data_IF_554466645534
#
_entry.id   IF_554466645534
#
_cell.length_a   1.000
_cell.length_b   1.000
_cell.length_c   1.000
_cell.angle_alpha   90.00
_cell.angle_beta   90.00
_cell.angle_gamma   90.00
#
_symmetry.space_group_name_H-M   'P 1'
#
loop_
_entity.id
_entity.type
_entity.pdbx_description
1 polymer ?
#
# COMPACT_ATOMS: atom_id res chain seq x y z
N UNK A 1 10.78 14.25 14.09
CA UNK A 1 10.08 14.82 13.09
C UNK A 1 9.25 13.08 12.42
N UNK A 2 8.44 13.44 11.34
CA UNK A 2 8.09 12.30 10.76
C UNK A 2 8.66 11.56 9.94
N UNK A 3 8.99 10.20 9.58
CA UNK A 3 9.29 9.68 8.56
C UNK A 3 8.57 10.05 7.02
N UNK A 4 9.47 9.48 6.08
CA UNK A 4 9.17 10.01 4.74
C UNK A 4 9.15 9.13 4.02
N UNK A 5 7.92 8.73 3.46
CA UNK A 5 7.39 7.69 2.39
C UNK A 5 7.57 7.91 1.11
N UNK A 6 7.76 7.59 0.43
CA UNK A 6 7.50 7.69 -1.39
C UNK A 6 7.44 6.64 -2.12
N UNK A 7 6.54 6.70 -3.40
CA UNK A 7 6.49 5.63 -4.59
C UNK A 7 8.14 5.46 -4.95
N UNK A 8 8.25 4.32 -5.62
CA UNK A 8 9.46 4.06 -6.60
C UNK A 8 9.09 2.92 -7.73
N UNK A 9 9.29 3.70 -8.81
CA UNK A 9 8.61 2.79 -10.31
C UNK A 9 9.70 1.99 -10.88
N UNK A 10 10.74 2.53 -10.87
CA UNK A 10 12.80 2.41 -11.80
C UNK A 10 13.45 2.38 -10.63
N UNK A 11 14.86 1.95 -11.50
CA UNK A 11 16.15 1.81 -10.76
C UNK A 11 16.34 3.11 -10.43
N UNK A 12 16.13 4.70 -11.09
CA UNK A 12 16.76 5.67 -11.09
C UNK A 12 15.35 6.57 -9.67
N UNK A 13 14.66 6.04 -9.74
CA UNK A 13 13.57 6.20 -8.44
C UNK A 13 14.35 6.22 -7.14
N UNK A 14 14.80 5.04 -7.15
CA UNK A 14 15.43 4.30 -6.03
C UNK A 14 16.56 5.38 -5.53
N UNK A 15 17.59 5.42 -6.33
CA UNK A 15 18.82 6.32 -6.50
C UNK A 15 18.85 7.69 -5.66
N UNK A 16 17.52 8.00 -6.35
CA UNK A 16 17.06 9.83 -5.96
C UNK A 16 16.67 9.71 -4.84
N UNK A 17 16.19 8.73 -4.36
CA UNK A 17 15.15 8.89 -2.98
C UNK A 17 16.64 8.45 -1.79
N UNK A 18 16.96 7.47 -2.07
CA UNK A 18 18.03 7.11 -1.37
C UNK A 18 18.85 8.47 -0.81
N UNK A 19 19.47 8.55 -1.96
CA UNK A 19 20.67 10.43 -2.41
C UNK A 19 19.67 11.27 -1.19
N UNK A 20 18.35 11.71 -1.49
CA UNK A 20 17.30 12.68 -0.75
C UNK A 20 17.01 12.36 0.93
N UNK A 21 17.61 11.02 1.25
CA UNK A 21 17.44 10.48 2.44
C UNK A 21 15.66 10.04 2.83
N UNK A 22 14.78 9.54 2.09
CA UNK A 22 13.77 9.32 2.10
C UNK A 22 13.83 7.65 2.65
N UNK A 23 13.11 7.79 4.09
CA UNK A 23 13.15 6.69 5.51
C UNK A 23 12.31 5.45 4.79
N UNK A 24 11.21 5.51 3.90
CA UNK A 24 10.45 4.24 3.58
C UNK A 24 10.40 4.00 2.06
N UNK A 25 10.16 3.37 1.20
CA UNK A 25 10.12 3.16 -0.33
C UNK A 25 8.78 2.19 -0.27
N UNK A 26 7.96 2.43 -1.41
CA UNK A 26 7.10 2.00 -1.29
C UNK A 26 6.60 1.36 -3.32
N UNK A 27 6.29 0.78 -3.15
CA UNK A 27 6.27 0.11 -5.34
C UNK A 27 4.82 0.37 -5.15
N UNK A 28 4.23 0.78 -6.46
CA UNK A 28 3.20 0.78 -6.67
C UNK A 28 2.34 -0.01 -7.48
N UNK A 29 1.10 -0.37 -7.47
CA UNK A 29 0.34 -1.25 -8.29
C UNK A 29 1.19 -2.02 -9.42
N UNK A 30 1.03 -0.98 -10.23
CA UNK A 30 1.19 -0.82 -11.95
C UNK A 30 2.91 -1.37 -11.72
N UNK A 31 4.05 -0.95 -11.04
CA UNK A 31 5.36 -1.81 -10.88
C UNK A 31 5.29 -3.15 -10.55
N UNK A 32 3.93 -3.32 -9.66
CA UNK A 32 4.37 -4.57 -9.16
C UNK A 32 3.91 -6.09 -9.69
N UNK A 33 2.93 -5.41 -10.88
CA UNK A 33 2.73 -6.29 -11.46
C UNK A 33 3.29 -6.70 -12.86
N UNK A 34 4.59 -5.99 -13.19
CA UNK A 34 5.75 -6.15 -14.24
C UNK A 34 6.68 -6.40 -13.30
N UNK A 35 6.97 -8.40 -13.03
CA UNK A 35 8.45 -8.74 -13.15
C UNK A 35 9.34 -8.25 -13.44
N UNK A 36 10.00 -7.34 -14.58
CA UNK A 36 11.25 -6.65 -14.88
C UNK A 36 11.41 -6.11 -13.72
N UNK A 37 10.14 -4.84 -13.78
CA UNK A 37 10.15 -3.83 -13.28
C UNK A 37 10.78 -4.11 -11.64
N UNK A 38 9.73 -4.58 -11.07
CA UNK A 38 10.21 -5.52 -9.76
C UNK A 38 11.51 -5.86 -9.46
N UNK A 39 12.37 -6.29 -10.77
CA UNK A 39 13.65 -6.86 -10.56
C UNK A 39 14.61 -6.16 -10.86
N UNK A 40 14.56 -5.13 -11.77
CA UNK A 40 15.52 -3.50 -11.78
C UNK A 40 15.57 -3.02 -10.50
N UNK A 41 13.97 -2.82 -9.82
CA UNK A 41 14.05 -2.33 -8.65
C UNK A 41 14.70 -3.13 -7.11
N UNK A 42 14.65 -4.16 -7.34
CA UNK A 42 15.40 -5.41 -6.75
C UNK A 42 17.06 -5.20 -6.49
N UNK A 43 17.42 -5.04 -7.92
CA UNK A 43 18.94 -4.89 -8.54
C UNK A 43 19.42 -3.48 -7.63
N UNK A 44 18.62 -2.62 -7.78
CA UNK A 44 19.02 -1.21 -7.44
C UNK A 44 19.02 -1.19 -5.51
N UNK A 45 18.37 -2.15 -4.90
CA UNK A 45 18.07 -1.99 -3.61
C UNK A 45 19.44 -3.34 -3.02
N UNK A 46 19.95 -3.94 -4.22
CA UNK A 46 21.01 -4.90 -3.10
C UNK A 46 22.32 -3.79 -2.12
N UNK A 47 22.11 -4.28 -0.98
CA UNK A 47 23.05 -3.77 0.09
C UNK A 47 22.16 -2.63 0.39
N UNK A 48 21.66 -2.05 0.23
CA UNK A 48 20.64 -0.62 1.06
C UNK A 48 19.99 -1.78 2.24
N UNK A 49 19.99 -1.02 3.21
CA UNK A 49 19.03 -1.21 4.43
C UNK A 49 17.95 0.05 4.63
N UNK A 50 16.95 -0.28 4.22
CA UNK A 50 15.89 0.73 3.95
C UNK A 50 13.95 -0.21 4.10
N UNK A 51 13.22 0.05 4.54
CA UNK A 51 12.01 -0.69 4.64
C UNK A 51 11.61 0.41 3.02
N UNK A 52 11.14 -1.32 2.64
CA UNK A 52 10.10 -1.53 1.50
C UNK A 52 8.89 -2.28 1.62
N UNK A 53 8.06 -1.48 1.31
CA UNK A 53 6.11 -1.78 0.88
C UNK A 53 5.90 -1.69 -0.57
N UNK A 54 5.15 -3.27 -0.40
CA UNK A 54 4.60 -3.51 -1.60
C UNK A 54 3.20 -3.58 -1.66
N UNK A 55 2.49 -2.77 -2.71
CA UNK A 55 1.42 -2.45 -2.76
C UNK A 55 1.02 -4.14 -4.00
N UNK A 56 -0.48 -4.86 -3.56
CA UNK A 56 -0.26 -5.87 -4.47
C UNK A 56 -1.01 -4.98 -5.87
N UNK A 57 -0.38 -6.06 -7.07
CA UNK A 57 -0.34 -6.19 -8.27
C UNK A 57 -2.10 -5.56 -8.22
N UNK A 58 -2.41 -4.86 -10.23
CA UNK A 58 -3.64 -4.11 -10.27
C UNK A 58 -4.72 -6.14 -10.78
N UNK A 59 -4.28 -6.16 -10.93
CA UNK A 59 -4.77 -7.89 -10.96
C UNK A 59 -5.23 -8.72 -9.52
N UNK A 60 -5.87 -9.51 -9.58
CA UNK A 60 -6.11 -10.39 -8.59
C UNK A 60 -5.15 -11.66 -8.37
N UNK A 61 -4.42 -11.50 -8.67
CA UNK A 61 -2.89 -13.01 -8.52
C UNK A 61 -2.32 -12.48 -7.35
N UNK A 62 -2.50 -13.26 -6.47
CA UNK A 62 -1.08 -13.79 -5.38
C UNK A 62 -0.29 -14.06 -5.45
N UNK A 63 -0.11 -14.54 -6.26
CA UNK A 63 1.22 -15.48 -6.84
C UNK A 63 2.09 -14.61 -7.47
N UNK A 64 1.67 -13.61 -8.05
CA UNK A 64 2.06 -12.58 -8.52
C UNK A 64 2.60 -11.14 -7.38
N UNK A 65 1.89 -11.06 -6.54
CA UNK A 65 2.22 -10.07 -5.29
C UNK A 65 3.38 -10.71 -4.35
N UNK A 66 3.20 -12.56 -4.22
CA UNK A 66 4.51 -12.85 -3.45
C UNK A 66 5.79 -12.78 -4.31
N UNK A 67 5.45 -13.37 -5.67
CA UNK A 67 6.89 -12.85 -6.65
C UNK A 67 7.25 -11.66 -6.18
N UNK A 68 6.73 -11.02 -6.25
CA UNK A 68 6.76 -8.99 -6.41
C UNK A 68 7.65 -9.24 -4.40
N UNK A 69 7.38 -9.30 -3.53
CA UNK A 69 8.07 -9.48 -2.42
C UNK A 69 8.93 -10.54 -2.03
N UNK A 70 9.06 -11.70 -2.86
CA UNK A 70 10.17 -12.72 -2.58
C UNK A 70 11.39 -11.77 -3.38
N UNK A 71 11.22 -11.39 -4.56
CA UNK A 71 12.35 -10.54 -4.93
C UNK A 71 13.08 -9.50 -4.78
N UNK A 72 12.31 -8.38 -3.68
CA UNK A 72 12.59 -7.59 -2.81
C UNK A 72 13.61 -8.37 -1.26
N UNK A 73 12.79 -9.60 -1.04
CA UNK A 73 13.69 -10.33 0.62
C UNK A 73 14.96 -10.72 -0.57
N UNK A 74 14.94 -11.35 -1.46
CA UNK A 74 16.06 -12.06 -1.93
C UNK A 74 17.25 -10.90 -2.53
N UNK A 75 16.82 -9.57 -2.70
CA UNK A 75 18.24 -8.54 -2.92
C UNK A 75 18.87 -8.31 -1.52
N UNK A 76 18.24 -8.97 -0.61
CA UNK A 76 18.46 -8.87 0.69
C UNK A 76 17.54 -7.67 1.76
N UNK A 77 16.57 -7.10 1.07
CA UNK A 77 15.46 -6.31 2.22
C UNK A 77 14.95 -7.06 3.25
N UNK A 78 14.64 -7.23 4.37
CA UNK A 78 14.42 -7.70 5.35
C UNK A 78 13.40 -7.09 5.84
N UNK A 79 13.23 -5.78 5.76
CA UNK A 79 12.14 -4.59 6.54
C UNK A 79 11.04 -4.75 5.54
N UNK A 80 10.11 -5.48 4.95
CA UNK A 80 9.03 -5.86 4.16
C UNK A 80 7.47 -5.49 4.66
N UNK A 81 6.56 -4.59 3.92
CA UNK A 81 5.60 -4.74 3.92
C UNK A 81 4.50 -4.94 3.20
N UNK A 82 3.21 -5.33 3.26
CA UNK A 82 2.54 -5.31 2.04
C UNK A 82 1.43 -4.57 2.08
N UNK A 83 1.31 -3.69 0.86
CA UNK A 83 0.14 -2.53 1.27
C UNK A 83 -1.14 -3.43 0.08
N UNK A 84 -2.56 -3.27 0.42
CA UNK A 84 -3.27 -4.04 0.07
C UNK A 84 -4.67 -2.71 -0.28
N UNK A 85 -4.58 -2.81 -1.92
CA UNK A 85 -5.51 -1.18 -2.14
C UNK A 85 -6.52 -1.42 -3.20
N UNK A 86 -6.99 -3.03 -3.19
CA UNK A 86 -7.87 -3.35 -3.98
C UNK A 86 -7.83 -3.87 -5.62
N UNK A 87 -8.03 -4.74 -6.32
CA UNK A 87 -7.80 -4.82 -7.43
C UNK A 87 -9.30 -4.65 -8.47
N UNK A 88 -8.26 -4.31 -9.33
CA UNK A 88 -9.13 -4.27 -10.73
C UNK A 88 -10.27 -4.93 -10.72
N UNK A 89 -11.70 -4.07 -11.23
CA UNK A 89 -12.50 -5.11 -11.51
C UNK A 89 -13.42 -4.14 -12.96
N UNK A 90 -14.15 -4.68 -13.52
CA UNK A 90 -14.91 -4.19 -14.47
C UNK A 90 -15.71 -3.96 -14.16
N UNK A 91 -16.43 -4.11 -12.93
CA UNK A 91 -17.56 -3.93 -12.50
C UNK A 91 -17.20 -2.85 -11.38
N UNK A 92 -17.65 -1.57 -11.34
CA UNK A 92 -16.79 -0.53 -10.62
C UNK A 92 -18.42 0.14 -9.86
N UNK A 93 -18.93 -0.56 -9.27
CA UNK A 93 -20.31 -0.18 -8.56
C UNK A 93 -20.07 0.70 -7.23
N UNK A 94 -19.79 0.09 -6.31
CA UNK A 94 -19.48 0.37 -4.85
C UNK A 94 -18.02 0.87 -4.62
N UNK A 95 -16.88 0.20 -5.31
CA UNK A 95 -15.66 0.18 -4.87
C UNK A 95 -15.07 0.82 -6.42
N UNK A 96 -14.08 1.45 -6.32
CA UNK A 96 -12.97 1.73 -7.33
C UNK A 96 -12.14 0.72 -7.47
N UNK A 97 -11.60 -0.14 -6.87
CA UNK A 97 -11.06 -1.25 -7.08
C UNK A 97 -11.84 -2.79 -5.79
N UNK A 98 -12.05 -3.52 -6.47
CA UNK A 98 -12.67 -4.39 -5.62
C UNK A 98 -11.84 -5.09 -4.43
N UNK A 99 -12.18 -4.96 -3.01
CA UNK A 99 -10.98 -5.16 -1.64
C UNK A 99 -10.77 -6.71 -2.25
N UNK A 100 -11.59 -7.69 -2.61
CA UNK A 100 -11.17 -9.19 -2.44
C UNK A 100 -10.49 -9.46 -0.97
N UNK A 101 -11.06 -9.41 -0.05
CA UNK A 101 -10.37 -9.62 1.30
C UNK A 101 -9.96 -10.98 1.73
N UNK A 102 -10.18 -12.02 0.73
CA UNK A 102 -9.90 -13.56 1.00
C UNK A 102 -8.27 -13.41 0.57
N UNK A 103 -7.49 -12.38 -0.64
CA UNK A 103 -6.36 -12.51 -1.02
C UNK A 103 -5.47 -11.85 -0.09
N UNK A 104 -5.47 -10.80 0.50
CA UNK A 104 -4.42 -10.29 1.84
C UNK A 104 -4.71 -11.54 3.07
N UNK A 105 -6.03 -11.87 3.33
CA UNK A 105 -5.90 -13.20 4.25
C UNK A 105 -5.31 -14.79 3.61
N UNK A 106 -5.46 -14.70 2.58
CA UNK A 106 -4.46 -15.62 2.21
C UNK A 106 -3.16 -15.61 2.35
N UNK A 107 -2.56 -14.17 1.76
CA UNK A 107 -0.94 -13.82 2.06
C UNK A 107 -0.79 -13.70 3.13
N UNK A 108 -1.03 -13.31 4.32
CA UNK A 108 -0.82 -13.61 5.85
C UNK A 108 -0.51 -15.33 6.24
N UNK A 109 -1.45 -16.08 5.80
CA UNK A 109 -1.76 -17.49 6.00
C UNK A 109 -0.36 -18.05 5.71
N UNK A 110 0.15 -17.69 4.02
CA UNK A 110 1.26 -18.31 3.66
C UNK A 110 2.39 -17.36 4.46
N UNK A 111 2.31 -15.77 4.81
CA UNK A 111 3.82 -15.57 5.21
C UNK A 111 3.40 -14.53 6.48
N UNK A 112 2.93 -15.10 7.56
CA UNK A 112 2.65 -14.59 8.91
C UNK A 112 3.16 -13.48 9.74
N UNK A 113 4.61 -13.82 9.23
CA UNK A 113 5.34 -12.18 9.88
C UNK A 113 5.27 -10.97 9.04
N UNK A 114 4.50 -11.30 7.67
CA UNK A 114 4.42 -10.10 6.71
C UNK A 114 3.46 -9.02 7.63
N UNK A 115 4.07 -7.22 7.73
CA UNK A 115 3.04 -6.99 7.98
C UNK A 115 1.94 -6.57 6.69
N UNK A 116 0.86 -6.14 6.88
CA UNK A 116 -0.27 -5.83 5.69
C UNK A 116 -0.72 -4.37 6.32
N UNK A 117 -0.49 -3.78 5.23
CA UNK A 117 -1.52 -1.68 5.34
C UNK A 117 -1.97 -2.12 4.91
N UNK A 118 -3.63 -1.09 5.18
CA UNK A 118 -4.57 -1.52 3.88
C UNK A 118 -4.50 0.39 3.59
N UNK A 119 -5.05 0.45 1.98
CA UNK A 119 -5.29 1.47 1.63
C UNK A 119 -6.15 1.71 0.96
N UNK A 120 -7.33 2.07 1.93
CA UNK A 120 -8.74 2.53 2.17
C UNK A 120 -9.17 3.66 1.15
N UNK A 121 -8.32 4.44 0.49
CA UNK A 121 -8.23 5.51 -0.30
C UNK A 121 -8.47 4.72 -1.96
N UNK A 122 -7.81 3.96 -2.21
CA UNK A 122 -7.69 3.10 -3.33
C UNK A 122 -8.51 2.20 -3.39
N UNK A 123 -9.09 1.73 -2.61
CA UNK A 123 -10.14 0.93 -2.39
C UNK A 123 -11.82 1.73 -2.38
N UNK A 124 -11.84 2.35 -1.69
CA UNK A 124 -13.16 3.40 -1.87
C UNK A 124 -13.11 4.35 -3.33
N UNK A 125 -12.24 4.84 -3.50
CA UNK A 125 -12.62 6.05 -4.54
C UNK A 125 -13.51 6.86 -4.31
N UNK A 126 -14.03 7.00 -3.08
CA UNK A 126 -15.18 8.05 -2.46
C UNK A 126 -14.44 8.06 -0.90
N UNK A 127 -14.50 9.27 -0.79
CA UNK A 127 -14.35 9.89 0.79
C UNK A 127 -15.48 8.75 2.13
N UNK A 128 -16.65 8.72 1.43
CA UNK A 128 -17.30 7.92 2.39
C UNK A 128 -17.23 6.77 2.79
N UNK A 129 -16.37 6.01 1.77
CA UNK A 129 -15.90 4.87 2.29
C UNK A 129 -14.79 4.67 3.24
N UNK A 130 -14.02 5.76 3.12
CA UNK A 130 -13.12 5.85 4.21
C UNK A 130 -13.40 4.85 4.98
N UNK A 131 -13.79 5.37 5.98
CA UNK A 131 -14.06 5.31 7.57
C UNK A 131 -14.19 3.86 7.50
N UNK A 132 -15.01 3.41 7.21
CA UNK A 132 -15.86 1.83 6.92
C UNK A 132 -14.95 0.71 6.60
N UNK A 133 -14.14 1.21 5.43
CA UNK A 133 -13.17 0.06 5.07
C UNK A 133 -11.83 0.10 6.06
N UNK A 134 -11.42 1.67 6.56
CA UNK A 134 -10.46 1.54 7.88
C UNK A 134 -10.96 0.43 8.77
N UNK A 135 -12.17 0.44 9.68
CA UNK A 135 -12.52 -0.07 10.15
C UNK A 135 -12.81 -1.86 10.43
N UNK A 136 -13.06 -2.04 8.49
CA UNK A 136 -12.87 -3.55 8.56
C UNK A 136 -11.12 -4.21 8.28
N UNK A 137 -10.82 -3.28 8.12
CA UNK A 137 -9.16 -3.71 7.78
C UNK A 137 -8.79 -3.82 9.25
N UNK A 138 -8.99 -3.30 10.39
CA UNK A 138 -8.66 -3.55 11.64
C UNK A 138 -9.42 -4.44 12.28
N UNK A 139 -10.77 -4.70 11.84
CA UNK A 139 -11.26 -6.47 11.94
C UNK A 139 -10.69 -7.51 11.68
N UNK A 140 -9.85 -7.07 10.50
CA UNK A 140 -9.10 -7.85 9.98
C UNK A 140 -8.14 -8.60 10.28
N UNK A 141 -7.51 -7.49 11.28
CA UNK A 141 -6.16 -7.67 11.89
C UNK A 141 -5.14 -6.87 10.69
N UNK A 142 -5.19 -5.88 10.27
CA UNK A 142 -4.00 -5.36 9.50
C UNK A 142 -3.17 -4.74 10.58
N UNK A 143 -1.87 -4.50 10.17
CA UNK A 143 -1.22 -3.96 11.06
C UNK A 143 -1.10 -2.14 10.71
N UNK A 144 -1.90 -1.68 9.71
CA UNK A 144 -1.72 -0.10 9.44
C UNK A 144 -2.58 0.02 8.18
N UNK A 145 -2.64 1.48 8.11
CA UNK A 145 -3.47 2.06 6.96
C UNK A 145 -2.45 3.23 6.15
N UNK A 146 -3.16 3.33 5.34
CA UNK A 146 -2.12 4.11 4.07
C UNK A 146 -3.49 5.01 3.64
N UNK A 147 -3.03 6.50 3.93
CA UNK A 147 -4.82 6.98 3.70
C UNK A 147 -4.00 9.00 2.75
N UNK A 148 -5.06 8.65 1.74
CA UNK A 148 -4.96 10.00 1.15
C UNK A 148 -5.16 11.22 1.80
N UNK A 149 -4.62 11.96 2.16
CA UNK A 149 -5.21 13.55 3.06
C UNK A 149 -4.96 14.95 2.32
N UNK A 150 -5.45 15.67 2.53
CA UNK A 150 -5.50 17.33 1.28
C UNK A 150 -6.12 17.93 2.40
N UNK A 151 -5.55 19.07 2.62
CA UNK A 151 -5.95 20.45 3.36
C UNK A 151 -7.59 21.20 2.16
N UNK A 152 -7.75 20.70 1.28
CA UNK A 152 -8.44 21.29 0.35
C UNK A 152 -8.86 20.18 -0.70
N UNK A 153 -9.43 19.02 -0.50
CA UNK A 153 -9.43 17.33 -1.15
C UNK A 153 -10.23 18.25 -2.77
N UNK A 154 -11.39 18.98 -2.58
CA UNK A 154 -11.59 19.10 -3.72
C UNK A 154 -10.70 20.11 -4.98
N UNK A 155 -9.54 20.31 -4.31
CA UNK A 155 -8.46 21.18 -5.62
C UNK A 155 -6.95 20.12 -5.60
N UNK A 156 -7.28 18.87 -4.89
CA UNK A 156 -5.94 18.14 -5.19
C UNK A 156 -5.66 17.59 -6.64
N UNK A 157 -4.74 18.08 -7.23
CA UNK A 157 -3.98 17.65 -8.21
C UNK A 157 -3.90 16.01 -9.36
N UNK A 158 -4.82 15.19 -8.22
CA UNK A 158 -5.00 14.10 -8.34
C UNK A 158 -6.06 13.37 -7.42
N UNK A 159 -6.90 11.84 -7.82
CA UNK A 159 -7.89 11.61 -6.64
C UNK A 159 -8.61 12.24 -5.87
N UNK A 160 -9.07 13.67 -5.96
CA UNK A 160 -10.06 14.09 -5.40
C UNK A 160 -11.06 13.79 -4.73
N UNK A 161 -11.48 12.84 -5.55
CA UNK A 161 -13.00 12.44 -4.71
C UNK A 161 -12.74 11.25 -3.56
N UNK A 162 -11.65 11.18 -3.72
CA UNK A 162 -11.18 9.58 -2.29
C UNK A 162 -10.35 10.36 -1.06
N UNK A 163 -9.65 11.40 -1.25
CA UNK A 163 -9.07 12.10 -0.22
C UNK A 163 -9.79 13.11 0.87
N UNK A 164 -9.22 12.94 1.90
CA UNK A 164 -10.17 13.65 3.04
C UNK A 164 -9.50 14.52 3.54
N UNK A 165 -9.97 15.65 4.93
CA UNK A 165 -9.16 16.26 4.96
C UNK A 165 -8.28 16.43 6.34
N UNK A 166 -7.23 16.70 7.03
CA UNK A 166 -6.41 16.42 7.87
C UNK A 166 -7.36 16.52 9.60
N UNK A 167 -8.66 16.97 9.26
CA UNK A 167 -9.43 17.09 10.40
C UNK A 167 -10.01 16.33 10.38
N UNK A 168 -10.47 15.44 9.36
CA UNK A 168 -11.47 13.94 8.90
C UNK A 168 -10.99 12.53 9.13
N UNK A 169 -9.33 13.34 8.81
CA UNK A 169 -8.37 11.97 8.83
C UNK A 169 -8.16 11.70 10.34
N UNK A 170 -7.86 13.35 10.97
CA UNK A 170 -7.78 13.03 12.73
C UNK A 170 -9.25 12.29 13.35
N UNK A 171 -10.16 12.77 13.09
CA UNK A 171 -11.47 12.01 13.16
C UNK A 171 -11.91 10.23 13.08
N UNK A 172 -11.61 10.24 11.99
CA UNK A 172 -11.71 8.74 11.84
C UNK A 172 -10.16 7.69 12.32
N UNK A 173 -9.49 8.17 12.70
CA UNK A 173 -8.67 7.64 13.35
C UNK A 173 -8.79 7.38 14.73
N UNK A 174 -9.47 8.24 15.62
CA UNK A 174 -10.11 8.33 16.74
C UNK A 174 -10.91 7.57 17.22
N UNK A 175 -12.02 7.16 15.78
CA UNK A 175 -13.11 5.94 16.22
C UNK A 175 -12.73 5.01 15.98
N UNK A 176 -11.72 4.34 15.56
CA UNK A 176 -11.34 3.15 15.19
C UNK A 176 -11.22 2.33 16.20
N UNK A 177 -11.53 1.05 16.68
CA UNK A 177 -11.50 0.01 17.08
C UNK A 177 -10.30 -0.90 16.93
N UNK A 178 -9.25 -0.85 17.59
CA UNK A 178 -7.90 -1.73 17.22
C UNK A 178 -8.60 -3.03 18.04
N UNK A 179 -8.91 -4.09 17.55
CA UNK A 179 -8.70 -5.72 18.09
C UNK A 179 -7.40 -6.02 18.73
N UNK A 180 -7.30 -6.63 20.02
CA UNK A 180 -6.04 -7.03 20.42
C UNK A 180 -6.23 -8.31 20.05
N UNK A 181 -5.64 -9.01 19.25
CA UNK A 181 -5.33 -10.47 19.44
C UNK A 181 -5.10 -11.15 20.93
#
# INVERSE_FOLDING_TARGET
GMYVATEVATSKHVYECLKAGIDILWIGARTTANPFAMQEIADALKGVDIPVFVKNPVNPDLELWIGALERINNAGLKRLAAIHRGFSSYDKKLYRNLPQWHIPIELRRRIPNLPIICDPSHIGGKRELIAPLCQQAMDLGFNGLIIESHCNPDCAWSDASQQVTPDVLDYILKLLVIRKE
#
